data_IF_050154916750
#
_entry.id   IF_050154916750
#
_cell.length_a   1.000
_cell.length_b   1.000
_cell.length_c   1.000
_cell.angle_alpha   90.00
_cell.angle_beta   90.00
_cell.angle_gamma   90.00
#
_symmetry.space_group_name_H-M   'P 1'
#
loop_
_entity.id
_entity.type
_entity.pdbx_description
1 polymer ?
#
# COMPACT_ATOMS: atom_id res chain seq x y z
N UNK A 1 19.98 -15.02 -59.62
CA UNK A 1 20.26 -14.34 -58.28
C UNK A 1 19.66 -12.82 -58.59
N UNK A 2 18.58 -13.59 -57.28
CA UNK A 2 17.61 -12.17 -56.83
C UNK A 2 18.98 -11.52 -55.52
N UNK A 3 18.33 -10.57 -56.41
CA UNK A 3 18.78 -8.99 -55.77
C UNK A 3 17.73 -8.68 -54.35
N UNK A 4 18.16 -8.61 -53.12
CA UNK A 4 17.68 -8.35 -52.20
C UNK A 4 17.88 -6.94 -51.52
N UNK A 5 16.56 -6.10 -51.88
CA UNK A 5 16.87 -4.48 -51.79
C UNK A 5 16.31 -4.45 -50.27
N UNK A 6 17.98 -3.96 -48.99
CA UNK A 6 18.15 -3.79 -47.70
C UNK A 6 17.87 -2.70 -47.64
N UNK A 7 17.10 -1.75 -47.46
CA UNK A 7 16.07 -0.66 -47.36
C UNK A 7 16.78 -0.39 -45.82
N UNK A 8 17.65 0.27 -45.72
CA UNK A 8 18.32 0.85 -44.16
C UNK A 8 17.06 2.31 -44.00
N UNK A 9 16.61 2.41 -43.01
CA UNK A 9 15.70 3.44 -42.43
C UNK A 9 16.42 3.94 -41.27
N UNK A 10 17.46 4.46 -41.53
CA UNK A 10 17.89 5.71 -40.17
C UNK A 10 16.69 6.47 -39.56
N UNK A 11 16.38 6.23 -38.65
CA UNK A 11 15.44 6.63 -38.13
C UNK A 11 16.38 7.70 -37.01
N UNK A 12 17.39 8.41 -37.44
CA UNK A 12 17.49 9.84 -35.90
C UNK A 12 16.30 10.64 -35.79
N UNK A 13 16.14 9.84 -34.46
CA UNK A 13 15.75 11.00 -33.21
C UNK A 13 16.03 11.42 -32.47
N UNK A 14 16.65 12.83 -32.72
CA UNK A 14 16.93 13.91 -32.02
C UNK A 14 15.55 13.63 -30.65
N UNK A 15 16.59 13.19 -29.38
CA UNK A 15 15.69 13.09 -28.34
C UNK A 15 16.00 14.79 -27.79
N UNK A 16 14.62 15.18 -28.09
CA UNK A 16 14.21 16.61 -27.82
C UNK A 16 13.81 16.71 -26.51
N UNK A 17 14.01 17.24 -25.70
CA UNK A 17 13.66 17.39 -24.61
C UNK A 17 12.55 18.22 -24.49
N UNK A 18 11.55 17.76 -24.09
CA UNK A 18 10.02 18.95 -23.95
C UNK A 18 8.85 18.08 -23.16
N UNK A 19 8.59 18.80 -21.82
CA UNK A 19 7.62 18.57 -21.25
C UNK A 19 6.99 19.92 -21.80
N UNK A 20 5.43 20.10 -21.36
CA UNK A 20 4.72 20.63 -22.02
C UNK A 20 3.79 21.47 -21.34
N UNK A 21 3.26 22.64 -21.23
CA UNK A 21 1.98 23.30 -20.53
C UNK A 21 1.18 22.87 -21.14
N UNK A 22 -0.13 22.22 -20.75
CA UNK A 22 -1.36 21.24 -21.11
C UNK A 22 -2.56 22.15 -20.71
N UNK A 23 -2.91 22.89 -20.85
CA UNK A 23 -4.41 24.03 -21.06
C UNK A 23 -5.78 23.42 -20.73
N UNK A 24 -6.03 23.10 -20.09
CA UNK A 24 -7.53 21.88 -19.76
C UNK A 24 -8.76 23.22 -20.42
N UNK A 25 -9.55 22.36 -20.76
CA UNK A 25 -10.79 23.10 -20.94
C UNK A 25 -11.88 23.85 -19.77
N UNK A 26 -11.42 23.07 -18.43
CA UNK A 26 -12.18 23.42 -17.29
C UNK A 26 -11.04 24.99 -17.35
N UNK A 27 -10.47 25.02 -17.60
CA UNK A 27 -9.25 26.40 -17.25
C UNK A 27 -8.32 26.15 -16.08
N UNK A 28 -7.97 24.81 -16.35
CA UNK A 28 -6.72 24.59 -15.47
C UNK A 28 -5.34 24.13 -16.10
N UNK A 29 -4.32 24.18 -15.69
CA UNK A 29 -2.88 24.08 -16.37
C UNK A 29 -2.20 22.93 -15.67
N UNK A 30 -1.93 22.07 -16.86
CA UNK A 30 -1.09 21.16 -16.03
C UNK A 30 0.16 20.98 -16.83
N UNK A 31 1.66 20.67 -15.89
CA UNK A 31 2.68 20.83 -16.16
C UNK A 31 2.90 19.23 -16.28
N UNK A 32 3.27 18.83 -17.57
CA UNK A 32 3.51 17.34 -17.93
C UNK A 32 4.18 16.95 -19.30
N UNK A 33 4.81 16.14 -19.03
CA UNK A 33 5.76 15.46 -20.40
C UNK A 33 5.18 14.41 -21.02
N UNK A 34 4.60 14.96 -21.85
CA UNK A 34 3.82 13.96 -23.24
C UNK A 34 4.73 13.37 -23.61
N UNK A 35 4.22 12.04 -23.79
CA UNK A 35 4.42 10.55 -23.93
C UNK A 35 4.36 10.18 -25.03
N UNK A 36 2.95 10.22 -25.47
CA UNK A 36 2.15 9.56 -26.33
C UNK A 36 1.35 10.37 -26.59
N UNK A 37 0.97 10.92 -27.35
CA UNK A 37 -0.07 11.68 -28.00
C UNK A 37 -0.74 10.98 -29.80
N UNK A 38 -1.80 10.62 -28.68
CA UNK A 38 -3.34 9.84 -30.10
C UNK A 38 -4.41 11.02 -30.44
N UNK A 39 -5.16 10.56 -31.41
CA UNK A 39 -6.59 11.47 -31.80
C UNK A 39 -7.36 11.07 -30.55
N UNK A 40 -7.48 10.19 -30.22
CA UNK A 40 -8.32 10.45 -28.81
C UNK A 40 -7.93 10.72 -27.19
N UNK A 41 -6.48 10.45 -26.88
CA UNK A 41 -5.95 10.95 -26.03
C UNK A 41 -4.56 11.16 -25.82
N UNK A 42 -4.22 12.35 -24.72
CA UNK A 42 -2.29 12.03 -24.09
C UNK A 42 -2.43 11.71 -23.45
N UNK A 43 -1.04 10.84 -23.47
CA UNK A 43 -0.52 10.08 -21.89
C UNK A 43 0.67 11.16 -21.82
N UNK A 44 0.77 11.72 -20.18
CA UNK A 44 1.57 12.42 -19.77
C UNK A 44 2.12 12.14 -18.75
N UNK A 45 3.68 12.58 -18.57
CA UNK A 45 4.12 12.02 -17.21
C UNK A 45 3.88 13.71 -16.46
N UNK A 46 3.38 14.00 -15.67
CA UNK A 46 3.01 15.23 -14.45
C UNK A 46 4.44 15.37 -13.76
N UNK A 47 5.49 14.07 -13.01
CA UNK A 47 6.24 14.50 -12.14
C UNK A 47 6.95 12.80 -11.99
N UNK A 48 8.16 12.74 -11.75
CA UNK A 48 9.37 11.25 -12.12
C UNK A 48 7.86 10.16 -11.91
N UNK A 49 7.18 9.29 -12.42
CA UNK A 49 6.68 8.27 -12.06
C UNK A 49 4.89 8.48 -11.79
N UNK A 50 4.69 9.23 -12.17
CA UNK A 50 3.31 10.03 -11.70
C UNK A 50 2.79 10.65 -13.59
N UNK A 51 2.13 9.30 -13.69
CA UNK A 51 1.81 9.38 -15.20
C UNK A 51 0.14 9.54 -15.39
N UNK A 52 -0.74 10.74 -16.40
CA UNK A 52 -1.88 10.51 -16.75
C UNK A 52 -2.22 10.54 -17.95
N UNK A 53 -3.59 9.53 -18.27
CA UNK A 53 -4.18 9.58 -19.30
C UNK A 53 -5.28 10.81 -19.35
N UNK A 54 -4.85 12.00 -20.16
CA UNK A 54 -6.17 12.71 -20.81
C UNK A 54 -6.67 13.15 -22.20
N UNK A 55 -7.85 12.74 -22.33
CA UNK A 55 -8.50 13.10 -23.59
C UNK A 55 -8.79 14.16 -24.43
N UNK A 56 -8.17 14.37 -25.64
CA UNK A 56 -7.69 15.34 -26.33
C UNK A 56 -8.87 16.22 -26.25
N UNK A 57 -10.16 15.86 -26.32
CA UNK A 57 -11.18 16.87 -26.02
C UNK A 57 -11.13 17.91 -24.66
N UNK A 58 -10.46 17.37 -23.91
CA UNK A 58 -9.98 18.24 -22.01
C UNK A 58 -8.63 19.13 -22.77
N UNK A 59 -8.67 19.27 -23.94
CA UNK A 59 -7.06 19.62 -24.17
C UNK A 59 -7.41 21.21 -25.36
N UNK A 60 -7.36 22.34 -24.43
CA UNK A 60 -7.31 23.41 -25.30
C UNK A 60 -6.24 24.01 -26.08
N UNK A 61 -4.98 23.70 -25.37
CA UNK A 61 -3.71 24.32 -25.80
C UNK A 61 -2.84 23.68 -25.01
N UNK A 62 -2.03 23.15 -25.87
CA UNK A 62 -0.25 23.02 -25.65
C UNK A 62 0.86 23.68 -25.50
N UNK A 63 1.44 24.41 -24.73
CA UNK A 63 2.38 25.20 -24.39
C UNK A 63 3.62 24.61 -24.67
N UNK A 64 4.92 23.98 -25.64
CA UNK A 64 5.79 23.43 -25.66
C UNK A 64 6.99 24.29 -24.52
N UNK A 65 7.49 23.74 -22.79
CA UNK A 65 8.53 24.64 -22.70
C UNK A 65 8.62 23.59 -21.19
N UNK A 66 10.04 23.36 -20.90
CA UNK A 66 10.50 22.46 -19.56
C UNK A 66 9.57 22.29 -18.55
N UNK A 67 9.42 22.06 -17.95
CA UNK A 67 8.72 22.11 -16.54
C UNK A 67 9.73 22.56 -15.54
N UNK A 68 8.87 22.83 -14.63
CA UNK A 68 9.45 23.50 -13.08
C UNK A 68 10.76 22.37 -12.89
N UNK A 69 10.25 21.19 -12.73
CA UNK A 69 10.77 19.92 -12.54
C UNK A 69 11.64 19.51 -13.06
N UNK A 70 11.72 19.79 -14.09
CA UNK A 70 12.87 19.86 -15.55
C UNK A 70 13.85 20.27 -15.71
N UNK A 71 14.12 21.62 -15.44
CA UNK A 71 15.07 23.00 -14.93
C UNK A 71 15.49 22.61 -13.43
N UNK A 72 14.86 22.00 -12.79
CA UNK A 72 15.66 21.83 -11.43
C UNK A 72 16.48 20.50 -11.42
N UNK A 73 15.88 19.43 -12.26
CA UNK A 73 16.37 17.91 -12.08
C UNK A 73 17.82 18.79 -13.14
N UNK A 74 17.87 19.51 -14.42
CA UNK A 74 19.26 19.48 -14.90
C UNK A 74 20.03 20.56 -13.67
N UNK A 75 19.48 21.75 -13.39
CA UNK A 75 20.26 22.71 -12.09
C UNK A 75 21.21 21.64 -11.42
N UNK A 76 19.90 20.81 -10.65
CA UNK A 76 20.72 20.00 -9.52
C UNK A 76 21.70 19.08 -10.03
N UNK A 77 21.75 18.16 -11.31
CA UNK A 77 22.87 17.71 -11.90
C UNK A 77 24.28 18.48 -12.70
N UNK A 78 24.64 19.60 -12.01
CA UNK A 78 25.25 20.22 -12.57
C UNK A 78 25.54 20.74 -11.57
N UNK A 79 25.83 20.78 -9.93
CA UNK A 79 26.37 20.84 -8.65
C UNK A 79 27.22 20.04 -8.72
N UNK A 80 28.29 20.52 -7.94
CA UNK A 80 29.57 19.79 -7.85
C UNK A 80 29.14 19.16 -6.42
N UNK A 81 29.91 17.45 -6.33
CA UNK A 81 29.66 17.49 -5.15
C UNK A 81 30.50 18.07 -4.34
N UNK A 82 29.45 17.57 -3.11
CA UNK A 82 29.89 18.16 -1.42
C UNK A 82 29.91 19.86 -1.43
N UNK A 83 29.39 20.29 -2.67
CA UNK A 83 29.29 21.82 -2.75
C UNK A 83 27.88 22.18 -2.07
N UNK A 84 28.05 22.36 -1.00
CA UNK A 84 26.98 22.95 0.27
C UNK A 84 26.28 24.50 -0.26
N UNK A 85 27.04 25.61 -0.81
CA UNK A 85 26.20 26.62 -1.29
C UNK A 85 25.63 26.40 -2.43
N UNK A 86 26.19 25.86 -3.48
CA UNK A 86 25.63 25.17 -4.37
C UNK A 86 24.15 24.79 -4.25
N UNK A 87 23.77 23.81 -3.75
CA UNK A 87 23.23 23.00 -2.84
C UNK A 87 21.81 24.18 -1.91
N UNK A 88 22.50 25.30 -1.71
CA UNK A 88 21.74 26.50 -1.19
C UNK A 88 20.83 26.91 -2.15
N UNK A 89 21.80 27.64 -2.84
CA UNK A 89 21.24 28.60 -4.25
C UNK A 89 20.08 27.64 -4.98
N UNK A 90 20.45 26.37 -5.05
CA UNK A 90 19.16 25.67 -6.16
C UNK A 90 18.04 25.49 -4.96
N UNK A 91 18.33 25.52 -3.61
CA UNK A 91 16.95 25.47 -2.80
C UNK A 91 15.90 26.48 -2.40
N UNK A 92 17.04 27.57 -2.92
CA UNK A 92 16.05 29.10 -2.54
C UNK A 92 15.87 29.46 -4.10
N UNK A 93 15.97 29.18 -5.18
CA UNK A 93 15.74 28.95 -6.69
C UNK A 93 14.63 27.73 -6.62
N UNK A 94 14.09 26.76 -5.94
CA UNK A 94 13.37 26.22 -5.95
C UNK A 94 11.93 26.61 -4.84
N UNK A 95 11.92 27.58 -3.54
CA UNK A 95 11.17 28.24 -2.89
C UNK A 95 10.76 28.89 -4.16
N UNK A 96 11.30 29.88 -4.80
CA UNK A 96 10.74 30.55 -5.92
C UNK A 96 10.07 30.06 -7.02
N UNK A 97 10.23 29.10 -7.42
CA UNK A 97 9.61 28.65 -8.54
C UNK A 97 8.23 27.80 -8.06
N UNK A 98 7.80 27.47 -6.51
CA UNK A 98 7.26 26.56 -5.77
C UNK A 98 7.26 25.22 -5.77
N UNK A 99 8.44 24.53 -5.81
CA UNK A 99 9.12 23.34 -5.79
C UNK A 99 9.45 22.78 -4.47
N UNK A 100 8.09 23.20 -3.38
CA UNK A 100 8.28 22.78 -2.13
C UNK A 100 9.50 21.64 -1.55
N UNK A 101 8.72 20.52 -3.00
CA UNK A 101 9.72 19.25 -2.36
C UNK A 101 10.84 19.05 -2.79
N UNK A 102 11.60 19.82 -3.12
CA UNK A 102 12.89 20.07 -3.64
C UNK A 102 13.51 20.88 -3.11
N UNK A 103 12.59 22.40 -2.57
CA UNK A 103 13.47 23.15 -2.00
C UNK A 103 13.31 22.11 -0.40
N UNK A 104 12.83 21.91 0.47
CA UNK A 104 12.95 20.79 1.65
C UNK A 104 14.44 20.01 1.28
N UNK A 105 14.35 19.26 0.12
CA UNK A 105 15.49 18.21 -0.20
C UNK A 105 16.77 19.29 -0.32
N UNK A 106 16.68 19.84 -0.94
CA UNK A 106 18.36 20.57 -0.87
C UNK A 106 18.66 21.11 0.20
N UNK A 107 17.61 21.55 1.48
CA UNK A 107 17.77 22.37 3.11
C UNK A 107 18.53 21.64 3.35
N UNK A 108 18.16 20.10 3.32
CA UNK A 108 18.45 19.04 4.15
C UNK A 108 20.16 18.44 3.65
N UNK A 109 20.22 18.73 2.31
CA UNK A 109 21.43 18.57 1.52
C UNK A 109 22.67 19.36 2.10
N UNK A 110 22.04 20.79 1.82
CA UNK A 110 23.00 21.87 2.56
C UNK A 110 23.29 21.58 3.93
N UNK A 111 22.31 21.35 5.01
CA UNK A 111 22.98 20.84 5.94
C UNK A 111 23.58 19.87 6.44
N UNK A 112 23.15 18.75 6.07
CA UNK A 112 23.83 17.39 5.68
C UNK A 112 25.48 17.72 5.23
N UNK A 113 25.70 18.41 4.08
CA UNK A 113 27.09 18.99 3.90
C UNK A 113 27.91 20.58 4.95
N UNK A 114 27.04 20.74 5.14
CA UNK A 114 27.40 21.80 6.20
C UNK A 114 26.57 22.13 7.27
N UNK A 115 26.71 21.94 8.04
CA UNK A 115 25.60 21.42 9.60
C UNK A 115 25.36 23.09 10.36
N UNK A 116 26.48 23.78 10.10
CA UNK A 116 26.46 24.85 10.82
C UNK A 116 26.00 25.96 9.84
N UNK A 117 25.48 25.66 8.54
CA UNK A 117 24.70 27.18 8.05
C UNK A 117 23.61 27.54 8.26
N UNK A 118 23.56 28.40 8.66
CA UNK A 118 22.75 29.80 9.73
C UNK A 118 21.32 29.85 8.75
N UNK A 119 21.43 30.05 7.85
CA UNK A 119 20.27 30.12 6.34
C UNK A 119 19.20 28.92 6.34
N UNK A 120 19.97 27.91 5.82
CA UNK A 120 19.86 26.70 5.61
C UNK A 120 18.78 25.86 6.86
N UNK A 121 19.48 26.08 8.05
CA UNK A 121 19.15 26.04 9.50
C UNK A 121 17.85 26.84 9.94
N UNK A 122 17.48 28.10 9.64
CA UNK A 122 16.04 28.79 9.72
C UNK A 122 15.24 28.12 9.06
N UNK A 123 15.56 28.07 7.31
CA UNK A 123 14.77 27.42 6.79
C UNK A 123 13.82 25.93 6.98
N UNK A 124 14.94 24.78 7.74
CA UNK A 124 14.40 23.73 8.26
C UNK A 124 13.63 24.11 9.45
N UNK A 125 13.84 24.71 10.16
CA UNK A 125 12.97 25.35 11.33
C UNK A 125 11.51 25.39 10.88
N UNK A 126 11.73 26.89 9.82
CA UNK A 126 10.35 27.57 9.19
C UNK A 126 9.77 26.00 8.67
N UNK A 127 10.22 24.87 8.04
CA UNK A 127 9.53 24.06 7.49
C UNK A 127 8.87 22.61 8.41
N UNK A 128 9.82 22.59 9.96
CA UNK A 128 9.44 21.55 10.64
C UNK A 128 8.30 22.20 11.47
N UNK A 129 7.98 23.90 12.08
CA UNK A 129 7.22 24.45 12.62
C UNK A 129 5.50 24.42 11.54
N UNK A 130 5.71 24.55 10.18
CA UNK A 130 4.75 24.38 9.09
C UNK A 130 4.42 22.71 9.21
N UNK A 131 5.05 21.59 9.33
CA UNK A 131 4.57 20.50 9.44
C UNK A 131 3.68 20.11 10.61
N UNK A 132 4.23 20.96 11.69
CA UNK A 132 3.77 20.18 13.21
C UNK A 132 2.57 21.09 12.58
N UNK A 133 2.34 22.65 12.73
CA UNK A 133 1.15 23.26 13.08
C UNK A 133 -0.25 22.09 11.73
N UNK A 134 0.90 21.65 10.16
CA UNK A 134 -0.70 20.86 9.66
C UNK A 134 -0.68 19.33 9.95
N UNK A 135 -0.10 18.86 10.53
CA UNK A 135 -0.12 17.66 11.53
C UNK A 135 -1.65 18.22 12.62
N UNK A 136 -1.45 19.29 13.48
CA UNK A 136 -2.07 19.59 14.31
C UNK A 136 -3.68 20.07 13.59
N UNK A 137 -3.58 20.94 12.88
CA UNK A 137 -4.97 21.03 12.18
C UNK A 137 -4.97 20.22 11.64
N UNK A 138 -4.78 19.12 10.64
CA UNK A 138 -5.13 17.83 10.07
C UNK A 138 -5.76 16.96 11.48
N UNK A 139 -5.15 16.69 12.52
CA UNK A 139 -6.09 16.23 14.00
C UNK A 139 -6.80 17.13 14.28
N UNK A 140 -7.54 18.23 14.68
CA UNK A 140 -8.07 19.08 14.55
C UNK A 140 -9.63 19.22 13.81
N UNK A 141 -9.34 18.83 12.70
CA UNK A 141 -10.15 18.67 11.59
C UNK A 141 -11.02 17.27 11.74
N UNK A 142 -9.80 16.21 11.89
CA UNK A 142 -10.50 15.16 12.42
C UNK A 142 -11.29 14.54 13.70
N UNK A 143 -10.90 15.29 14.04
CA UNK A 143 -11.51 15.67 15.56
C UNK A 143 -12.84 16.45 15.43
N UNK A 144 -13.14 17.54 14.84
CA UNK A 144 -13.96 17.89 14.29
C UNK A 144 -15.22 16.69 13.53
N UNK A 145 -14.48 16.54 12.65
CA UNK A 145 -15.50 15.59 11.64
C UNK A 145 -16.30 14.31 12.76
N UNK A 146 -15.06 13.58 13.91
CA UNK A 146 -15.69 12.73 14.18
C UNK A 146 -17.07 13.46 15.27
N UNK A 147 -17.20 14.61 15.86
CA UNK A 147 -17.80 15.18 16.42
C UNK A 147 -18.90 15.44 15.70
N UNK A 148 -18.58 15.87 14.79
CA UNK A 148 -20.04 16.07 13.24
C UNK A 148 -20.33 14.96 12.69
N UNK A 149 -19.71 13.45 13.05
CA UNK A 149 -20.30 12.38 12.72
C UNK A 149 -21.48 12.06 14.07
N UNK A 150 -21.46 12.76 15.10
CA UNK A 150 -21.98 12.25 16.35
C UNK A 150 -23.07 13.36 15.73
N UNK A 151 -23.45 14.06 15.17
CA UNK A 151 -24.23 15.35 15.59
C UNK A 151 -25.22 14.99 13.66
N UNK A 152 -25.22 14.41 12.83
CA UNK A 152 -25.45 14.46 11.71
C UNK A 152 -26.87 13.49 11.60
N UNK A 153 -27.58 13.47 11.93
CA UNK A 153 -28.44 12.94 12.11
C UNK A 153 -28.57 11.89 10.65
N UNK A 154 -28.77 11.02 10.21
CA UNK A 154 -28.56 9.62 9.40
C UNK A 154 -30.47 9.87 9.36
N UNK A 155 -30.89 10.10 8.45
CA UNK A 155 -32.62 9.91 8.80
C UNK A 155 -32.74 8.34 9.00
N UNK A 156 -33.29 8.47 10.42
CA UNK A 156 -33.50 7.03 11.01
C UNK A 156 -34.09 6.18 10.10
N UNK A 157 -33.41 5.14 9.54
CA UNK A 157 -34.13 4.22 8.77
C UNK A 157 -34.48 2.95 9.86
N UNK A 158 -35.98 2.97 9.86
CA UNK A 158 -37.12 2.61 10.58
C UNK A 158 -36.66 1.12 10.84
N UNK A 159 -36.31 0.45 11.89
CA UNK A 159 -36.05 -0.99 12.07
C UNK A 159 -36.71 -1.49 11.13
N UNK A 160 -36.33 -2.80 10.47
CA UNK A 160 -36.86 -3.80 9.56
C UNK A 160 -37.79 -4.40 10.26
N UNK A 161 -38.61 -5.22 9.05
CA UNK A 161 -39.74 -6.07 9.76
C UNK A 161 -39.04 -7.60 10.32
N UNK A 162 -39.68 -8.08 11.45
CA UNK A 162 -39.58 -9.75 12.15
C UNK A 162 -38.78 -10.10 10.38
N UNK A 163 -39.80 -10.48 9.57
CA UNK A 163 -39.69 -10.94 8.26
C UNK A 163 -38.56 -10.84 7.74
N UNK A 164 -38.10 -9.67 7.54
CA UNK A 164 -36.82 -9.51 6.90
C UNK A 164 -35.63 -10.03 8.10
N UNK A 165 -35.98 -9.24 8.99
CA UNK A 165 -34.56 -9.90 9.90
C UNK A 165 -34.50 -11.25 9.95
N UNK A 166 -35.48 -12.28 9.83
CA UNK A 166 -35.42 -13.31 9.83
C UNK A 166 -34.62 -13.79 8.13
N UNK A 167 -35.48 -13.52 7.35
CA UNK A 167 -34.63 -13.72 6.27
C UNK A 167 -33.06 -13.34 6.04
N UNK A 168 -32.64 -12.01 6.65
CA UNK A 168 -31.58 -12.05 6.81
C UNK A 168 -30.58 -12.99 7.71
N UNK A 169 -31.33 -13.43 8.47
CA UNK A 169 -30.57 -14.43 9.66
C UNK A 169 -30.10 -15.36 9.04
N UNK A 170 -31.39 -16.05 8.05
CA UNK A 170 -31.31 -17.55 6.87
C UNK A 170 -30.31 -17.31 5.22
N UNK A 171 -30.29 -16.13 5.60
CA UNK A 171 -29.15 -15.84 4.06
C UNK A 171 -27.76 -15.96 4.86
N UNK A 172 -27.18 -15.38 6.03
CA UNK A 172 -26.12 -15.43 7.26
C UNK A 172 -26.08 -17.12 7.39
N UNK A 173 -26.89 -18.12 7.83
CA UNK A 173 -27.52 -19.00 7.65
C UNK A 173 -26.71 -19.97 6.94
N UNK A 174 -27.22 -19.63 5.77
CA UNK A 174 -26.79 -20.49 4.42
C UNK A 174 -25.09 -20.03 3.60
N UNK A 175 -25.04 -18.79 4.16
CA UNK A 175 -23.38 -18.09 4.00
C UNK A 175 -22.11 -19.29 4.80
N UNK A 176 -22.46 -19.51 5.69
CA UNK A 176 -21.79 -19.98 6.69
C UNK A 176 -22.05 -22.10 6.74
N UNK A 177 -22.87 -22.03 6.26
CA UNK A 177 -23.29 -23.58 5.71
C UNK A 177 -22.51 -23.72 4.91
N UNK A 178 -22.27 -23.02 3.72
CA UNK A 178 -21.67 -23.08 2.35
C UNK A 178 -19.94 -23.35 3.09
N UNK A 179 -19.01 -24.64 2.62
CA UNK A 179 -17.99 -24.71 2.54
C UNK A 179 -16.91 -23.32 1.87
N UNK A 180 -15.78 -23.09 2.48
CA UNK A 180 -15.41 -22.03 2.18
C UNK A 180 -14.44 -21.89 0.27
N UNK A 181 -14.42 -22.93 0.00
CA UNK A 181 -13.99 -23.60 -1.48
C UNK A 181 -15.33 -22.85 -2.27
N UNK A 182 -16.36 -23.33 -1.77
CA UNK A 182 -17.32 -22.54 -2.92
C UNK A 182 -17.38 -21.16 -3.18
N UNK A 183 -16.95 -20.63 -3.37
CA UNK A 183 -16.72 -18.86 -3.41
C UNK A 183 -17.83 -18.56 -4.48
N UNK A 184 -18.35 -19.25 -5.40
CA UNK A 184 -19.48 -18.77 -6.09
C UNK A 184 -20.64 -19.30 -5.26
N UNK A 185 -21.08 -19.80 -4.92
CA UNK A 185 -21.85 -20.06 -4.41
C UNK A 185 -22.33 -19.11 -2.55
N UNK A 186 -21.21 -18.61 -2.23
CA UNK A 186 -21.13 -17.69 -1.14
C UNK A 186 -21.49 -16.19 -1.57
N UNK A 187 -20.84 -15.91 -3.19
CA UNK A 187 -20.91 -14.71 -3.53
C UNK A 187 -22.06 -14.16 -3.83
N UNK A 188 -22.97 -15.49 -4.40
CA UNK A 188 -24.63 -15.53 -4.35
C UNK A 188 -25.73 -15.15 -3.43
N UNK A 189 -24.97 -15.80 -2.03
CA UNK A 189 -25.75 -15.39 -0.89
C UNK A 189 -25.65 -14.08 -0.68
N UNK A 190 -24.50 -13.54 -0.63
CA UNK A 190 -23.74 -12.27 -0.68
C UNK A 190 -24.64 -11.04 -1.70
N UNK A 191 -24.74 -11.48 -2.76
CA UNK A 191 -25.80 -11.07 -3.92
C UNK A 191 -26.80 -10.77 -3.33
N UNK A 192 -27.85 -11.67 -3.05
CA UNK A 192 -29.13 -11.69 -2.19
C UNK A 192 -29.05 -11.05 -1.32
N UNK A 193 -28.35 -10.90 -0.67
CA UNK A 193 -28.07 -9.63 0.78
C UNK A 193 -27.82 -8.34 0.50
N UNK A 194 -26.87 -8.07 -0.66
CA UNK A 194 -26.77 -7.09 -0.80
C UNK A 194 -28.20 -6.26 -1.75
N UNK A 195 -28.72 -6.61 -2.27
CA UNK A 195 -30.14 -6.55 -2.87
C UNK A 195 -31.28 -5.86 -2.05
N UNK A 196 -30.68 -6.24 -0.61
CA UNK A 196 -31.62 -5.80 0.63
C UNK A 196 -31.73 -4.46 1.22
N UNK A 197 -33.00 -3.45 0.94
CA UNK A 197 -32.54 -2.50 1.23
C UNK A 197 -31.78 -2.00 2.67
N UNK A 198 -30.63 -0.82 2.63
CA UNK A 198 -30.29 -0.66 3.66
C UNK A 198 -31.32 -1.09 4.82
N UNK A 199 -30.22 -1.83 6.05
CA UNK A 199 -31.04 -1.62 7.18
C UNK A 199 -30.61 -0.77 8.38
N UNK A 200 -30.61 -0.45 9.42
CA UNK A 200 -30.83 0.31 11.05
C UNK A 200 -29.42 -0.08 11.33
N UNK A 201 -29.21 0.91 12.10
CA UNK A 201 -27.55 0.80 12.45
C UNK A 201 -27.77 -0.35 13.80
N UNK A 202 -28.82 -0.39 14.78
CA UNK A 202 -29.42 -1.29 15.71
C UNK A 202 -29.59 -2.99 14.65
N UNK A 203 -30.24 -3.25 13.40
CA UNK A 203 -30.70 -3.99 12.79
C UNK A 203 -29.30 -4.87 12.45
N UNK A 204 -28.20 -4.11 11.89
CA UNK A 204 -26.59 -4.23 11.78
C UNK A 204 -25.76 -4.69 12.99
N UNK A 205 -26.00 -4.26 14.01
CA UNK A 205 -25.57 -4.47 15.18
C UNK A 205 -26.00 -5.39 15.86
N UNK A 206 -27.11 -5.72 15.77
CA UNK A 206 -27.80 -7.33 16.29
C UNK A 206 -26.79 -8.45 15.51
N UNK A 207 -27.07 -8.22 14.08
CA UNK A 207 -26.46 -9.91 13.60
C UNK A 207 -25.01 -9.85 13.87
N UNK A 208 -24.34 -8.71 14.09
CA UNK A 208 -22.78 -8.35 14.34
C UNK A 208 -22.25 -9.69 15.29
N UNK A 209 -22.98 -9.49 16.43
CA UNK A 209 -22.42 -10.58 17.43
C UNK A 209 -22.63 -12.39 16.97
N UNK A 210 -23.65 -12.34 16.44
CA UNK A 210 -24.18 -13.59 15.78
C UNK A 210 -22.69 -14.23 14.64
N UNK A 211 -22.67 -13.01 13.97
CA UNK A 211 -22.02 -13.68 12.38
C UNK A 211 -20.14 -13.63 13.05
N UNK A 212 -20.26 -12.94 13.71
CA UNK A 212 -18.39 -12.96 14.88
C UNK A 212 -18.48 -13.97 14.93
N UNK A 213 -19.51 -14.59 15.99
CA UNK A 213 -19.81 -16.18 16.64
C UNK A 213 -19.22 -17.26 15.55
N UNK A 214 -20.29 -16.89 14.60
CA UNK A 214 -20.23 -18.25 13.34
C UNK A 214 -19.00 -18.10 12.53
N UNK A 215 -18.02 -16.77 12.66
CA UNK A 215 -16.50 -17.06 11.92
C UNK A 215 -16.27 -17.38 13.02
N UNK A 216 -16.08 -17.61 14.28
CA UNK A 216 -14.79 -17.87 14.83
C UNK A 216 -15.10 -19.48 15.56
N UNK A 217 -16.06 -19.92 14.70
CA UNK A 217 -16.49 -21.90 15.00
C UNK A 217 -15.65 -22.82 13.92
N UNK A 218 -14.58 -22.04 13.42
CA UNK A 218 -14.23 -22.76 12.15
C UNK A 218 -12.38 -23.14 12.68
N UNK A 219 -12.07 -24.23 12.35
CA UNK A 219 -10.92 -24.90 12.64
C UNK A 219 -9.54 -24.08 13.16
N UNK A 220 -9.02 -24.64 14.22
CA UNK A 220 -8.21 -24.12 14.68
C UNK A 220 -6.32 -24.78 14.39
N UNK A 221 -5.66 -24.04 14.92
CA UNK A 221 -4.10 -24.20 14.68
C UNK A 221 -4.03 -25.81 15.22
N UNK A 222 -3.14 -26.82 14.56
CA UNK A 222 -2.61 -27.65 15.32
C UNK A 222 -1.17 -27.69 14.49
N UNK A 223 -0.52 -28.12 15.33
CA UNK A 223 1.33 -27.88 15.57
C UNK A 223 1.98 -28.95 16.62
N UNK A 224 2.75 -29.73 15.85
CA UNK A 224 3.49 -30.22 16.83
C UNK A 224 5.01 -29.83 16.15
N UNK A 225 6.03 -29.32 17.72
CA UNK A 225 7.34 -29.06 17.63
C UNK A 225 7.76 -27.50 17.29
N UNK A 226 6.59 -26.73 17.14
CA UNK A 226 6.62 -25.31 16.61
C UNK A 226 6.33 -25.44 15.02
N UNK A 227 5.55 -26.36 14.51
CA UNK A 227 5.24 -26.02 13.11
C UNK A 227 4.04 -26.81 12.48
N UNK A 228 2.87 -25.92 11.72
CA UNK A 228 1.68 -26.39 11.61
C UNK A 228 1.20 -26.07 10.31
N UNK A 229 0.36 -26.89 9.75
CA UNK A 229 -0.17 -26.67 8.62
C UNK A 229 -1.57 -25.95 8.84
N UNK A 230 -1.74 -25.25 7.29
CA UNK A 230 -3.21 -24.46 7.60
C UNK A 230 -4.46 -25.21 7.37
N UNK A 231 -5.56 -25.05 7.96
CA UNK A 231 -6.75 -25.74 7.98
C UNK A 231 -7.56 -25.55 6.71
N UNK A 232 -6.82 -25.38 5.72
CA UNK A 232 -7.45 -24.97 4.14
C UNK A 232 -7.46 -25.81 3.10
N UNK A 233 -8.62 -26.00 2.59
CA UNK A 233 -8.02 -26.73 1.47
C UNK A 233 -7.74 -25.92 0.00
N UNK A 234 -8.06 -24.63 0.28
CA UNK A 234 -8.06 -23.61 -0.71
C UNK A 234 -6.31 -22.91 -0.57
N UNK A 235 -5.85 -22.63 0.55
CA UNK A 235 -4.50 -22.29 0.82
C UNK A 235 -3.41 -23.60 2.25
N UNK A 236 -2.89 -24.59 1.21
CA UNK A 236 -2.81 -25.89 2.18
C UNK A 236 -1.38 -25.50 2.66
N UNK A 237 -1.05 -24.38 2.78
CA UNK A 237 0.60 -24.04 3.16
C UNK A 237 1.41 -24.42 4.58
N UNK A 238 2.22 -24.62 4.94
CA UNK A 238 3.27 -24.93 6.07
C UNK A 238 3.70 -23.87 6.68
N UNK A 239 3.45 -23.90 7.90
CA UNK A 239 4.19 -22.82 8.66
C UNK A 239 5.09 -23.27 9.97
N UNK A 240 5.47 -22.54 11.15
CA UNK A 240 6.54 -22.48 11.60
C UNK A 240 5.45 -21.17 13.16
N UNK A 241 5.62 -21.88 14.46
CA UNK A 241 4.72 -20.59 15.47
C UNK A 241 5.39 -20.65 16.37
N UNK A 242 5.90 -19.57 17.01
CA UNK A 242 6.64 -19.75 18.11
C UNK A 242 5.19 -18.48 19.03
N UNK A 243 4.93 -19.81 19.88
CA UNK A 243 4.22 -19.36 20.97
C UNK A 243 5.29 -18.81 22.34
N UNK A 244 4.76 -17.31 22.79
CA UNK A 244 5.55 -17.03 24.17
C UNK A 244 5.18 -17.52 25.09
N UNK A 245 6.86 -17.85 26.23
CA UNK A 245 6.05 -18.53 27.75
C UNK A 245 5.16 -17.47 28.81
N UNK A 246 5.58 -16.02 28.11
CA UNK A 246 4.83 -15.08 29.10
C UNK A 246 3.36 -14.90 29.23
N UNK A 247 2.63 -15.16 29.79
CA UNK A 247 1.13 -15.54 30.30
C UNK A 247 0.28 -13.99 29.81
N UNK A 248 -0.31 -14.06 29.08
CA UNK A 248 -1.11 -12.84 28.41
C UNK A 248 -2.39 -12.47 28.76
N UNK A 249 -3.49 -12.04 28.79
CA UNK A 249 -5.07 -12.47 28.61
C UNK A 249 -5.01 -11.81 27.32
N UNK A 250 -4.27 -10.96 26.27
CA UNK A 250 -4.17 -11.05 24.88
C UNK A 250 -2.97 -11.06 24.33
N UNK A 251 -2.54 -11.83 23.42
CA UNK A 251 -1.49 -11.85 22.62
C UNK A 251 -0.97 -10.33 21.39
N UNK A 252 0.11 -10.02 21.23
CA UNK A 252 0.33 -9.46 19.50
C UNK A 252 0.40 -10.78 19.28
N UNK A 253 0.36 -10.38 17.67
CA UNK A 253 0.42 -11.66 16.41
C UNK A 253 1.55 -10.81 15.51
N UNK A 254 2.70 -11.41 15.08
CA UNK A 254 3.56 -11.33 14.44
C UNK A 254 3.80 -12.12 13.53
N UNK A 255 3.36 -12.06 12.26
CA UNK A 255 3.40 -12.85 10.85
C UNK A 255 4.86 -11.76 10.14
N UNK A 256 5.79 -13.29 10.38
CA UNK A 256 6.66 -13.24 9.55
C UNK A 256 7.04 -13.70 8.12
N UNK A 257 7.52 -13.13 7.19
CA UNK A 257 7.65 -13.77 5.69
C UNK A 257 9.44 -14.11 5.35
N UNK A 258 9.46 -14.97 5.14
CA UNK A 258 10.88 -15.59 4.20
C UNK A 258 11.27 -14.41 3.31
N UNK A 259 12.35 -14.28 3.25
CA UNK A 259 13.01 -14.13 1.68
C UNK A 259 13.19 -15.31 0.44
N UNK A 260 13.30 -14.80 -0.89
CA UNK A 260 12.69 -15.83 -1.57
C UNK A 260 14.23 -15.45 -2.94
N UNK A 261 13.57 -16.78 -3.98
CA UNK A 261 13.87 -16.72 -4.90
C UNK A 261 13.43 -18.25 -5.88
N UNK A 262 13.61 -18.55 -7.18
CA UNK A 262 13.00 -19.76 -7.81
C UNK A 262 13.06 -20.88 -7.14
N UNK A 263 12.17 -21.71 -6.16
CA UNK A 263 12.25 -22.93 -5.79
C UNK A 263 12.69 -22.62 -4.29
N UNK A 264 12.41 -21.64 -3.66
CA UNK A 264 13.23 -20.95 -2.25
C UNK A 264 12.03 -20.46 -1.63
N UNK A 265 11.83 -20.91 -0.53
CA UNK A 265 10.37 -20.99 -0.36
C UNK A 265 9.71 -21.35 1.70
N UNK A 266 10.93 -21.52 2.35
CA UNK A 266 10.82 -22.12 3.33
C UNK A 266 10.44 -20.98 4.56
N UNK A 267 9.36 -20.94 4.99
CA UNK A 267 9.19 -20.08 6.47
C UNK A 267 10.32 -20.38 7.66
N UNK A 268 10.95 -21.08 7.89
CA UNK A 268 12.03 -21.34 8.90
C UNK A 268 13.06 -20.40 9.06
N UNK A 269 13.17 -20.25 7.72
CA UNK A 269 14.41 -18.57 7.62
C UNK A 269 13.90 -17.39 8.28
N UNK A 270 12.25 -17.24 8.24
CA UNK A 270 11.43 -16.04 8.89
C UNK A 270 12.01 -16.68 10.15
N UNK A 271 11.53 -17.74 10.80
CA UNK A 271 11.49 -17.68 12.11
C UNK A 271 13.33 -17.31 12.80
N UNK A 272 13.95 -17.88 11.83
CA UNK A 272 15.65 -17.46 13.01
C UNK A 272 15.90 -16.24 12.68
N UNK A 273 15.33 -15.44 11.37
CA UNK A 273 15.18 -13.70 12.12
C UNK A 273 14.54 -13.61 13.58
N UNK A 274 13.45 -13.74 13.02
CA UNK A 274 12.02 -12.65 13.72
C UNK A 274 11.54 -13.87 15.13
N UNK A 275 12.03 -15.02 15.37
CA UNK A 275 11.27 -15.84 16.54
C UNK A 275 11.53 -15.44 18.06
N UNK A 276 12.72 -14.87 18.00
CA UNK A 276 12.70 -13.97 19.17
C UNK A 276 11.91 -12.69 19.94
N UNK A 277 10.85 -12.53 18.60
CA UNK A 277 10.30 -11.68 19.01
C UNK A 277 8.88 -12.47 20.11
N UNK A 278 8.75 -13.86 19.95
CA UNK A 278 7.89 -14.38 21.00
C UNK A 278 8.36 -14.30 22.69
N UNK A 279 10.11 -13.83 22.78
CA UNK A 279 10.84 -13.74 24.27
C UNK A 279 9.57 -12.21 24.67
N UNK A 280 9.46 -11.01 23.52
CA UNK A 280 8.63 -10.19 24.08
C UNK A 280 7.16 -10.27 24.53
N UNK A 281 6.47 -11.80 24.11
CA UNK A 281 5.07 -12.34 24.62
C UNK A 281 4.16 -11.64 23.30
N UNK A 282 5.08 -11.90 21.78
CA UNK A 282 3.86 -12.06 20.48
C UNK A 282 4.01 -13.89 20.89
N UNK A 283 2.71 -13.74 19.98
CA UNK A 283 2.38 -15.21 19.10
C UNK A 283 3.15 -15.34 17.91
N UNK A 284 3.90 -15.42 17.10
CA UNK A 284 4.75 -15.17 16.24
C UNK A 284 4.62 -16.90 15.34
N UNK A 285 4.27 -15.93 13.70
CA UNK A 285 4.22 -17.35 12.91
C UNK A 285 4.77 -17.12 11.83
N UNK A 286 5.60 -17.90 11.15
CA UNK A 286 6.28 -18.20 10.21
C UNK A 286 5.61 -18.87 8.58
N UNK A 287 5.24 -18.18 7.59
CA UNK A 287 4.15 -18.87 6.52
C UNK A 287 5.51 -19.90 5.20
N UNK A 288 5.35 -20.70 5.46
CA UNK A 288 6.05 -21.34 4.18
C UNK A 288 4.85 -21.12 2.51
N UNK A 289 6.08 -20.15 1.63
CA UNK A 289 4.97 -19.93 0.50
C UNK A 289 4.31 -21.31 0.24
N UNK A 290 3.30 -21.30 -0.43
CA UNK A 290 2.46 -22.55 -1.43
C UNK A 290 3.28 -23.34 -2.38
N UNK A 291 3.60 -22.20 -3.05
CA UNK A 291 4.64 -22.30 -4.46
C UNK A 291 5.07 -21.56 -4.46
N UNK A 292 6.50 -21.93 -4.77
CA UNK A 292 8.13 -21.64 -4.22
C UNK A 292 8.38 -20.83 -5.81
N UNK A 293 7.75 -19.51 -6.30
CA UNK A 293 8.24 -18.84 -6.98
C UNK A 293 8.52 -17.55 -6.25
N UNK A 294 9.34 -17.02 -7.53
CA UNK A 294 10.22 -15.99 -6.69
C UNK A 294 9.47 -14.70 -6.75
N UNK A 295 8.53 -14.33 -7.27
CA UNK A 295 7.55 -13.30 -6.59
C UNK A 295 6.12 -13.76 -5.74
N UNK A 296 6.24 -14.93 -5.24
CA UNK A 296 5.33 -15.51 -4.29
C UNK A 296 4.00 -14.83 -3.80
N UNK A 297 5.08 -14.16 -2.65
CA UNK A 297 4.42 -13.06 -1.46
C UNK A 297 3.33 -11.81 -2.51
N UNK A 298 3.62 -11.79 -3.89
CA UNK A 298 2.82 -11.01 -4.26
C UNK A 298 1.90 -11.45 -4.89
N UNK A 299 1.81 -13.05 -5.15
CA UNK A 299 0.64 -13.09 -5.81
C UNK A 299 -0.59 -13.57 -4.85
N UNK A 300 -1.89 -13.15 -5.17
CA UNK A 300 -2.74 -13.20 -4.44
C UNK A 300 -3.38 -14.58 -3.45
N UNK A 301 -2.58 -15.97 -4.37
CA UNK A 301 -2.72 -16.74 -3.06
C UNK A 301 -2.02 -16.62 -1.45
N UNK A 302 -0.79 -16.24 -1.96
CA UNK A 302 -0.04 -16.08 -0.84
C UNK A 302 -0.18 -15.32 0.11
N UNK A 303 -1.26 -13.88 -0.48
CA UNK A 303 -1.61 -12.88 0.38
C UNK A 303 -3.13 -13.41 1.22
N UNK A 304 -3.82 -14.43 0.08
CA UNK A 304 -4.88 -15.13 1.10
C UNK A 304 -4.59 -15.85 1.97
N UNK A 305 -3.40 -16.63 1.84
CA UNK A 305 -3.15 -18.03 2.61
C UNK A 305 -2.29 -17.07 3.83
N UNK A 306 -1.61 -15.94 4.11
CA UNK A 306 -1.27 -14.88 4.68
C UNK A 306 -2.54 -14.68 6.14
N UNK A 307 -3.84 -14.15 5.21
CA UNK A 307 -4.84 -13.96 6.26
C UNK A 307 -5.18 -14.74 6.37
N UNK A 308 -5.67 -15.89 6.00
CA UNK A 308 -6.61 -17.40 6.38
C UNK A 308 -5.74 -17.92 7.51
N UNK A 309 -4.34 -17.25 7.57
CA UNK A 309 -3.58 -17.86 8.89
C UNK A 309 -3.87 -17.30 9.94
N UNK A 310 -4.04 -15.37 9.72
CA UNK A 310 -4.65 -14.86 10.81
C UNK A 310 -5.66 -15.00 11.11
N UNK A 311 -6.91 -15.36 10.42
CA UNK A 311 -8.04 -15.77 10.88
C UNK A 311 -7.86 -17.30 11.95
N UNK A 312 -7.14 -17.99 11.26
CA UNK A 312 -6.86 -19.67 12.35
C UNK A 312 -6.52 -19.13 13.66
N UNK A 313 -5.49 -18.00 13.81
CA UNK A 313 -4.50 -17.76 15.18
C UNK A 313 -5.49 -17.02 15.85
N UNK A 314 -6.48 -16.04 15.09
CA UNK A 314 -7.59 -15.41 16.45
C UNK A 314 -8.57 -16.84 16.55
N UNK A 315 -8.84 -17.33 16.27
CA UNK A 315 -9.60 -18.54 16.55
C UNK A 315 -8.82 -19.65 17.63
N UNK A 316 -7.50 -20.19 17.26
CA UNK A 316 -6.68 -20.41 18.46
C UNK A 316 -6.54 -19.82 19.19
N UNK A 317 -5.87 -18.82 19.79
CA UNK A 317 -5.35 -17.82 20.50
C UNK A 317 -6.38 -16.65 20.73
N UNK A 318 -6.10 -16.03 21.84
CA UNK A 318 -6.55 -14.69 22.29
C UNK A 318 -6.05 -13.64 21.61
N UNK A 319 -5.88 -13.57 20.25
CA UNK A 319 -5.39 -12.59 19.75
C UNK A 319 -5.64 -11.04 19.96
N UNK A 320 -5.08 -10.18 20.19
CA UNK A 320 -5.32 -8.70 19.77
C UNK A 320 -5.28 -8.28 18.48
N UNK A 321 -6.27 -7.45 18.21
CA UNK A 321 -6.73 -7.79 16.56
C UNK A 321 -6.13 -5.97 16.53
N UNK A 322 -6.13 -5.30 17.25
CA UNK A 322 -5.46 -3.66 17.47
C UNK A 322 -3.58 -4.15 17.38
N UNK A 323 -3.11 -5.33 17.33
CA UNK A 323 -1.63 -5.31 17.40
C UNK A 323 -1.23 -6.73 16.97
N UNK A 324 -2.14 -6.70 15.97
CA UNK A 324 -1.07 -7.81 14.54
C UNK A 324 -0.42 -6.91 13.60
N UNK A 325 1.34 -7.77 13.59
CA UNK A 325 2.54 -7.18 12.43
C UNK A 325 2.10 -8.31 11.56
N UNK A 326 3.21 -7.52 10.34
CA UNK A 326 3.98 -8.30 9.26
C UNK A 326 5.18 -7.37 8.89
N UNK A 327 6.13 -8.72 8.87
CA UNK A 327 7.56 -8.40 8.37
C UNK A 327 7.94 -9.26 7.99
N UNK A 328 9.14 -8.70 7.28
CA UNK A 328 9.92 -9.62 6.07
C UNK A 328 10.87 -9.29 5.21
N UNK A 329 11.77 -10.25 4.93
CA UNK A 329 13.13 -9.88 4.07
C UNK A 329 12.92 -10.31 2.94
N UNK A 330 13.92 -9.18 2.09
CA UNK A 330 13.85 -9.71 0.55
C UNK A 330 12.59 -9.90 0.13
N UNK A 331 12.42 -10.77 -0.90
CA UNK A 331 11.02 -11.43 -1.37
C UNK A 331 10.18 -11.23 -0.24
N UNK A 332 10.28 -11.45 1.07
CA UNK A 332 8.73 -11.08 2.33
C UNK A 332 9.31 -9.67 2.53
N UNK A 333 9.93 -9.00 2.29
CA UNK A 333 9.89 -7.19 2.30
C UNK A 333 9.22 -6.48 1.41
N UNK A 334 8.89 -7.54 0.01
CA UNK A 334 8.04 -6.95 -1.06
C UNK A 334 6.66 -7.69 -0.97
N UNK A 335 6.48 -8.23 -0.42
CA UNK A 335 5.18 -9.32 0.47
C UNK A 335 4.74 -8.02 1.70
N UNK A 336 5.58 -7.72 2.55
CA UNK A 336 5.26 -7.10 3.75
C UNK A 336 4.55 -5.66 2.94
N UNK A 337 5.31 -5.02 1.88
CA UNK A 337 4.47 -3.72 1.20
C UNK A 337 3.58 -4.29 0.94
N UNK A 338 3.21 -5.63 -0.16
CA UNK A 338 1.73 -6.00 -1.10
C UNK A 338 0.76 -5.94 -0.10
N UNK A 339 0.77 -6.90 0.97
CA UNK A 339 -0.22 -7.24 1.78
C UNK A 339 -0.24 -6.46 2.68
N UNK A 340 0.24 -5.79 3.46
CA UNK A 340 0.43 -4.39 4.31
C UNK A 340 -0.22 -3.27 3.80
N UNK A 341 -0.10 -3.41 2.85
CA UNK A 341 -0.78 -2.16 2.01
C UNK A 341 -2.23 -2.62 1.26
N UNK A 342 -2.72 -3.92 0.79
CA UNK A 342 -4.08 -4.36 0.91
C UNK A 342 -4.81 -4.62 1.59
N UNK A 343 -4.30 -4.83 2.87
CA UNK A 343 -5.26 -5.01 4.74
C UNK A 343 -4.77 -4.12 5.72
N UNK A 344 -4.55 -2.94 5.03
CA UNK A 344 -3.76 -2.18 6.63
C UNK A 344 -5.36 -1.53 7.40
N UNK A 345 -6.04 -2.26 7.41
CA UNK A 345 -7.21 -2.08 8.51
C UNK A 345 -7.07 -3.15 9.25
N UNK A 346 -5.94 -4.33 9.09
CA UNK A 346 -5.26 -5.10 9.97
C UNK A 346 -4.07 -5.44 10.59
N UNK A 347 -3.43 -4.96 10.36
CA UNK A 347 -2.41 -4.50 10.55
C UNK A 347 -1.57 -3.05 11.22
N UNK A 348 -1.62 -3.25 12.48
CA UNK A 348 -1.23 -2.26 13.30
C UNK A 348 0.25 -1.57 13.21
N UNK A 349 0.86 -2.35 12.50
CA UNK A 349 2.67 -1.77 11.66
C UNK A 349 3.31 -3.08 10.89
N UNK A 350 3.73 -1.76 9.73
CA UNK A 350 4.71 -2.76 8.88
C UNK A 350 5.98 -3.09 9.18
N UNK A 351 7.18 -3.62 9.07
CA UNK A 351 8.44 -4.14 9.08
C UNK A 351 9.23 -4.38 7.69
N UNK A 352 9.12 -3.96 7.04
CA UNK A 352 9.91 -4.57 5.35
C UNK A 352 11.28 -4.26 5.82
N UNK A 353 12.17 -5.55 5.64
CA UNK A 353 13.11 -5.34 5.10
C UNK A 353 14.33 -5.38 3.70
N UNK A 354 14.81 -5.08 3.42
CA UNK A 354 15.62 -5.10 1.98
C UNK A 354 14.59 -5.48 0.87
N UNK A 355 13.42 -5.14 1.21
CA UNK A 355 12.42 -5.11 0.30
C UNK A 355 11.50 -4.15 -0.33
N UNK A 356 11.16 -3.48 -1.62
CA UNK A 356 10.43 -2.35 -1.96
C UNK A 356 8.87 -2.51 -2.90
N UNK A 357 8.21 -1.30 -3.10
CA UNK A 357 7.19 -1.69 -3.01
C UNK A 357 6.99 -1.97 -4.88
N UNK A 358 7.74 -1.14 -5.41
CA UNK A 358 7.80 -1.81 -7.19
C UNK A 358 9.30 -2.47 -7.17
N UNK A 359 9.31 -3.20 -8.06
CA UNK A 359 11.04 -3.76 -8.87
C UNK A 359 10.68 -2.52 -10.02
N UNK A 360 11.60 -1.39 -9.63
CA UNK A 360 11.81 -0.72 -11.11
C UNK A 360 13.05 -1.58 -11.59
N UNK A 361 12.80 -1.61 -12.77
CA UNK A 361 13.74 -1.75 -13.94
C UNK A 361 13.83 -1.13 -14.88
N UNK A 362 14.81 0.09 -14.38
CA UNK A 362 15.88 1.19 -15.13
C UNK A 362 17.09 0.64 -15.98
N UNK A 363 17.34 1.21 -16.76
CA UNK A 363 18.63 0.60 -17.57
C UNK A 363 20.12 0.57 -16.76
N UNK A 364 20.16 0.99 -15.84
CA UNK A 364 20.61 0.88 -14.50
C UNK A 364 20.80 0.16 -13.31
N UNK A 365 19.48 -0.52 -13.46
CA UNK A 365 19.19 -1.08 -12.38
C UNK A 365 18.23 -1.39 -11.43
N UNK A 366 18.05 -1.95 -10.09
CA UNK A 366 16.93 -1.97 -9.25
C UNK A 366 16.97 -0.57 -8.44
N UNK A 367 16.03 0.18 -8.57
CA UNK A 367 16.23 1.76 -7.19
C UNK A 367 15.07 1.29 -6.86
N UNK A 368 14.95 1.90 -5.53
CA UNK A 368 14.24 2.50 -4.42
C UNK A 368 13.58 3.62 -4.67
N UNK A 369 11.84 3.85 -4.64
CA UNK A 369 11.59 5.15 -5.27
C UNK A 369 11.09 5.83 -3.99
N UNK A 370 10.60 6.84 -3.97
CA UNK A 370 9.59 7.58 -2.57
C UNK A 370 8.19 7.91 -3.21
N UNK A 371 7.32 7.12 -2.80
CA UNK A 371 6.14 7.58 -3.05
C UNK A 371 4.65 7.23 -2.57
N UNK A 372 3.33 8.09 -2.19
CA UNK A 372 2.44 7.42 -1.52
C UNK A 372 1.84 6.33 -2.22
N UNK A 373 1.66 5.08 -1.81
CA UNK A 373 0.88 3.58 -2.36
C UNK A 373 -0.71 4.08 -2.54
N UNK A 374 -0.79 3.91 -3.47
CA UNK A 374 -2.37 4.26 -3.31
C UNK A 374 -2.95 2.99 -2.61
N UNK A 375 -3.80 2.94 -1.83
CA UNK A 375 -4.46 1.30 -1.76
C UNK A 375 -5.51 1.12 -2.72
N UNK A 376 -4.56 -0.28 -3.02
CA UNK A 376 -5.09 -0.48 -4.62
C UNK A 376 -6.52 -1.48 -4.66
N UNK A 377 -7.00 -1.75 -2.97
CA UNK A 377 -7.53 -3.13 -2.83
C UNK A 377 -8.85 -2.07 -1.67
N UNK A 378 -9.09 -1.48 -1.40
CA UNK A 378 -9.71 -0.89 -0.33
C UNK A 378 -10.09 0.66 -0.26
#
# INVERSE_FOLDING_TARGET
MRRWLLVVVFCVAALSIQADIIHLASGGKLEAEILEETDDYIFVRMYPNIYAKIDIERVVRIERRPTRWQMYSEKSKKIAPYDAEAHWQLAKWCKKQGLYREYKTEVEITLSLKPNHKEALKAYEELRAEREERIRRAQKRAAKKAVSKKSASHKKVKSASQSKLAQIRKFIDEFFSIPEEDHKKREQVLDKLSRLEPLSRSDVLSFKREIFRKAMRGPKATYKGGRGQLNSKLYPGTYYICVPRIRMRKYPLLIGLHGGGEGVGDGRNALYKWGSAARKGAICVFPTVIKKEATAWNKEREERYVMALIEEMKRTFPIDTNRIYLVGHSMGGYGTWSIGTHYADVFAGLAPCAGGIFVMRGPAGVGLARGTVVNLKN
#
